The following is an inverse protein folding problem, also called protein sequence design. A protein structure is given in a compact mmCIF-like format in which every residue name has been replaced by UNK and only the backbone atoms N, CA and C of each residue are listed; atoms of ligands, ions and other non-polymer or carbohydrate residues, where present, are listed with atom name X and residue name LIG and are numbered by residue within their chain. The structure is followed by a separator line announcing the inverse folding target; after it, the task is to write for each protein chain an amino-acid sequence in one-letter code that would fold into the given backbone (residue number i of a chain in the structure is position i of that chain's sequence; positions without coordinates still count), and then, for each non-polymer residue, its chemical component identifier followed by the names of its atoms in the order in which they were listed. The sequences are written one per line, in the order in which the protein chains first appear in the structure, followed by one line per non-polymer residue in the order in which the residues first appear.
data_IF_030978866551
#
_entry.id   IF_030978866551
#
_cell.length_a   1.000
_cell.length_b   1.000
_cell.length_c   1.000
_cell.angle_alpha   90.00
_cell.angle_beta   90.00
_cell.angle_gamma   90.00
#
_symmetry.space_group_name_H-M   'P 1'
#
loop_
_entity.id
_entity.type
_entity.pdbx_description
1 polymer ?
#
# COMPACT_ATOMS: atom_id res chain seq x y z
N UNK A 1 15.81 5.02 -8.66
CA UNK A 1 14.56 4.27 -9.63
C UNK A 1 13.52 5.16 -8.62
N UNK A 2 12.34 5.18 -8.61
CA UNK A 2 10.91 5.78 -8.27
C UNK A 2 9.68 5.04 -7.95
N UNK A 3 9.15 5.34 -6.47
CA UNK A 3 7.62 4.91 -6.69
C UNK A 3 7.18 6.27 -5.66
N UNK A 4 5.78 6.39 -5.87
CA UNK A 4 5.33 7.77 -5.89
C UNK A 4 4.48 7.24 -4.43
N UNK A 5 4.21 7.86 -3.73
CA UNK A 5 3.53 7.75 -2.15
C UNK A 5 2.48 9.13 -1.92
N UNK A 6 1.73 9.34 -1.27
CA UNK A 6 0.82 10.57 -0.72
C UNK A 6 0.68 10.23 0.12
N UNK A 7 1.30 11.17 1.60
CA UNK A 7 0.54 11.99 2.19
C UNK A 7 1.23 13.08 2.93
N UNK A 8 1.41 14.37 3.05
CA UNK A 8 2.09 15.37 3.92
C UNK A 8 3.73 15.17 4.30
N UNK A 9 4.65 15.61 3.40
CA UNK A 9 5.97 15.45 4.09
C UNK A 9 6.79 14.33 3.82
N UNK A 10 6.76 13.29 2.58
CA UNK A 10 7.69 11.91 2.45
C UNK A 10 8.69 12.19 1.49
N UNK A 11 9.52 11.90 1.40
CA UNK A 11 10.71 11.44 0.28
C UNK A 11 10.09 10.62 -1.04
N UNK A 12 10.09 11.14 -1.73
CA UNK A 12 10.04 10.14 -2.87
C UNK A 12 11.26 10.02 -3.26
N UNK A 13 12.11 9.22 -4.53
CA UNK A 13 13.66 8.87 -4.62
C UNK A 13 12.86 8.39 -6.03
N UNK A 14 13.58 9.28 -7.50
CA UNK A 14 12.92 8.96 -8.30
C UNK A 14 14.53 9.03 -9.28
N UNK A 15 14.91 8.02 -9.53
CA UNK A 15 16.15 7.42 -10.51
C UNK A 15 17.37 8.40 -9.96
N UNK A 16 18.23 8.46 -9.21
CA UNK A 16 19.48 9.06 -8.48
C UNK A 16 18.51 10.08 -8.00
N UNK A 17 17.94 11.14 -8.02
CA UNK A 17 17.19 12.29 -7.48
C UNK A 17 16.09 11.97 -6.31
N UNK A 18 16.17 12.83 -5.46
CA UNK A 18 15.19 12.38 -4.18
C UNK A 18 14.09 13.66 -4.75
N UNK A 19 13.11 13.12 -4.29
CA UNK A 19 11.82 14.01 -4.27
C UNK A 19 10.78 14.26 -3.01
N UNK A 20 10.40 15.42 -2.93
CA UNK A 20 9.24 15.39 -1.48
C UNK A 20 8.05 16.00 -1.77
N UNK A 21 7.32 15.21 -1.22
CA UNK A 21 6.25 16.18 -1.09
C UNK A 21 5.29 16.57 0.35
N UNK A 22 5.63 18.60 0.13
CA UNK A 22 5.57 18.76 1.36
C UNK A 22 4.25 19.08 1.40
N UNK A 23 3.53 19.94 2.42
CA UNK A 23 2.15 20.34 2.84
C UNK A 23 1.88 20.96 1.56
N UNK A 24 1.03 20.87 0.40
CA UNK A 24 1.14 21.45 -0.65
C UNK A 24 2.04 21.70 -1.72
N UNK A 25 3.03 20.86 -1.83
CA UNK A 25 4.05 20.39 -3.14
C UNK A 25 4.75 19.89 -3.31
N UNK A 26 5.20 19.41 -4.26
CA UNK A 26 5.83 18.35 -4.92
C UNK A 26 7.70 19.09 -5.24
N UNK A 27 8.46 18.56 -4.76
CA UNK A 27 9.84 18.81 -4.72
C UNK A 27 10.78 18.01 -4.92
N UNK A 28 11.92 18.35 -5.63
CA UNK A 28 13.15 17.35 -6.25
C UNK A 28 14.64 17.71 -5.46
N UNK A 29 15.71 17.28 -5.30
CA UNK A 29 16.99 17.46 -5.20
C UNK A 29 17.91 16.72 -6.02
N UNK A 30 18.52 16.96 -7.08
CA UNK A 30 19.84 16.64 -7.76
C UNK A 30 20.71 15.70 -7.22
N UNK A 31 20.49 14.67 -7.18
CA UNK A 31 21.87 13.81 -6.86
C UNK A 31 22.28 13.47 -5.00
N UNK A 32 22.26 14.82 -4.89
CA UNK A 32 22.10 14.05 -3.00
C UNK A 32 21.47 15.18 -2.53
N UNK A 33 21.04 15.03 -0.90
CA UNK A 33 20.21 15.31 0.05
C UNK A 33 20.54 17.30 0.69
N UNK A 34 22.09 17.40 0.59
CA UNK A 34 22.29 18.59 0.94
C UNK A 34 22.16 19.40 -0.67
N UNK A 35 21.82 19.09 -1.89
CA UNK A 35 21.40 20.06 -3.29
C UNK A 35 20.12 20.77 -2.76
N UNK A 36 20.11 21.82 -3.61
CA UNK A 36 19.17 22.66 -3.26
C UNK A 36 17.79 22.20 -3.60
N UNK A 37 16.89 22.39 -3.11
CA UNK A 37 15.51 21.95 -3.69
C UNK A 37 14.66 22.31 -4.43
N UNK A 38 14.46 22.11 -5.46
CA UNK A 38 13.64 22.32 -6.68
C UNK A 38 11.99 22.13 -6.52
N UNK A 39 10.93 22.94 -6.72
CA UNK A 39 9.73 22.67 -6.78
C UNK A 39 9.10 22.74 -7.86
N UNK A 40 8.52 21.12 -8.41
CA UNK A 40 8.33 19.99 -9.34
C UNK A 40 6.51 20.78 -9.60
N UNK A 41 5.89 20.57 -8.29
CA UNK A 41 4.23 21.03 -9.02
C UNK A 41 4.28 22.13 -7.22
N UNK A 42 3.53 22.95 -6.96
CA UNK A 42 2.87 23.95 -6.34
C UNK A 42 1.10 23.73 -6.13
N UNK A 43 0.97 23.00 -5.27
CA UNK A 43 -0.62 22.53 -5.16
C UNK A 43 -1.51 23.89 -4.94
N UNK A 44 -0.96 24.32 -4.29
CA UNK A 44 -1.17 25.95 -3.24
C UNK A 44 -1.61 26.85 -4.21
N UNK A 45 -0.44 26.70 -4.97
CA UNK A 45 -0.83 27.92 -6.73
C UNK A 45 -1.51 26.99 -7.47
N UNK A 46 -1.59 25.82 -7.74
CA UNK A 46 -2.43 24.92 -8.21
C UNK A 46 -4.02 25.55 -7.71
N UNK A 47 -4.22 25.23 -6.20
CA UNK A 47 -5.63 25.40 -6.19
C UNK A 47 -5.87 26.69 -5.86
N UNK A 48 -4.94 28.01 -6.18
CA UNK A 48 -5.09 29.39 -5.87
C UNK A 48 -6.76 29.67 -6.78
N UNK A 49 -7.91 30.33 -6.02
CA UNK A 49 -8.75 30.56 -7.03
C UNK A 49 -9.79 29.86 -7.26
N UNK A 50 -9.86 28.46 -6.55
CA UNK A 50 -10.63 27.34 -6.84
C UNK A 50 -10.85 26.66 -5.68
N UNK A 51 -12.67 26.40 -5.51
CA UNK A 51 -13.03 25.90 -4.39
C UNK A 51 -12.64 24.68 -3.94
N UNK A 52 -12.41 23.81 -4.85
CA UNK A 52 -11.62 22.41 -4.31
C UNK A 52 -10.42 21.91 -5.60
N UNK A 53 -9.32 21.54 -5.15
CA UNK A 53 -8.29 20.52 -6.06
C UNK A 53 -7.75 19.71 -5.01
N UNK A 54 -7.68 18.77 -5.76
CA UNK A 54 -7.28 17.42 -5.00
C UNK A 54 -6.10 17.11 -6.43
N UNK A 55 -4.80 17.07 -5.40
CA UNK A 55 -3.51 16.68 -6.58
C UNK A 55 -3.43 14.85 -6.71
N UNK A 56 -3.52 14.74 -8.11
CA UNK A 56 -3.82 12.99 -8.34
C UNK A 56 -2.49 12.28 -8.26
N UNK A 57 -1.38 13.21 -8.37
CA UNK A 57 0.23 12.38 -8.69
C UNK A 57 0.77 13.01 -9.82
N UNK A 58 2.02 12.73 -10.11
CA UNK A 58 2.29 13.14 -10.81
C UNK A 58 4.01 11.79 -11.24
N UNK A 59 4.33 11.81 -12.24
CA UNK A 59 5.68 11.27 -12.88
C UNK A 59 6.35 11.96 -13.52
N UNK A 60 7.83 11.49 -13.62
CA UNK A 60 8.65 12.26 -14.36
C UNK A 60 9.37 11.26 -15.29
N UNK A 61 9.41 11.51 -16.38
CA UNK A 61 9.59 10.94 -17.42
C UNK A 61 11.12 10.46 -17.10
N UNK A 62 11.98 9.20 -18.14
CA UNK A 62 13.06 8.36 -17.76
C UNK A 62 14.49 9.20 -18.12
N UNK A 63 14.50 10.74 -18.85
CA UNK A 63 15.39 11.41 -19.06
C UNK A 63 15.59 12.53 -17.98
N UNK A 64 13.96 12.58 -16.76
CA UNK A 64 14.30 13.60 -16.03
C UNK A 64 13.75 15.26 -16.79
N UNK A 65 13.33 15.30 -17.89
CA UNK A 65 13.38 16.49 -18.38
C UNK A 65 11.48 16.85 -18.10
N UNK A 66 10.61 16.13 -18.88
CA UNK A 66 9.47 16.41 -18.80
C UNK A 66 8.85 15.95 -16.88
N UNK A 67 7.78 16.77 -16.62
CA UNK A 67 7.15 15.99 -15.52
C UNK A 67 5.75 15.60 -15.73
N UNK A 68 4.90 14.60 -15.90
CA UNK A 68 3.21 14.71 -15.85
C UNK A 68 3.06 14.62 -14.90
N UNK A 69 2.03 15.50 -14.05
CA UNK A 69 1.21 15.54 -12.92
C UNK A 69 -0.15 15.36 -13.62
N UNK A 70 -1.26 15.24 -12.09
CA UNK A 70 -2.44 15.52 -12.40
C UNK A 70 -3.51 16.31 -11.23
N UNK A 71 -4.57 16.95 -11.72
CA UNK A 71 -5.14 16.70 -10.44
C UNK A 71 -6.80 17.08 -11.13
N UNK A 72 -7.69 17.03 -9.68
CA UNK A 72 -8.65 17.32 -9.59
C UNK A 72 -9.56 18.51 -9.40
N UNK A 73 -10.69 19.55 -9.86
CA UNK A 73 -11.04 20.98 -9.64
C UNK A 73 -12.80 20.19 -9.15
N UNK A 74 -12.79 19.15 -9.31
CA UNK A 74 -14.28 18.79 -9.27
C UNK A 74 -14.85 17.81 -8.23
N UNK A 75 -13.82 17.15 -7.31
CA UNK A 75 -14.14 16.18 -6.70
C UNK A 75 -14.47 14.55 -6.67
N UNK A 76 -14.81 14.74 -8.33
CA UNK A 76 -15.61 13.75 -8.57
C UNK A 76 -14.66 12.62 -9.08
N UNK A 77 -13.18 12.22 -8.79
CA UNK A 77 -12.31 11.59 -8.92
C UNK A 77 -12.04 11.66 -10.56
N UNK A 78 -12.35 12.76 -11.11
CA UNK A 78 -11.94 12.77 -12.45
C UNK A 78 -10.79 13.70 -12.34
N UNK A 79 -10.03 13.06 -13.26
CA UNK A 79 -8.69 14.12 -12.70
C UNK A 79 -7.86 14.73 -14.58
N UNK A 80 -7.58 15.47 -14.88
CA UNK A 80 -6.60 15.88 -15.75
C UNK A 80 -5.33 15.82 -15.34
N UNK A 81 -4.57 15.43 -16.62
CA UNK A 81 -3.20 15.45 -16.70
C UNK A 81 -2.59 16.76 -17.30
N UNK A 82 -1.42 16.95 -17.00
CA UNK A 82 -0.55 18.54 -17.23
C UNK A 82 0.70 17.99 -17.55
N UNK A 83 1.49 18.55 -18.36
CA UNK A 83 3.17 18.64 -18.95
C UNK A 83 3.41 19.89 -18.65
N UNK A 84 5.01 19.34 -18.07
CA UNK A 84 5.58 20.69 -17.72
C UNK A 84 7.25 20.05 -18.22
N UNK A 85 7.85 20.89 -18.73
CA UNK A 85 8.82 21.07 -19.02
C UNK A 85 10.31 21.34 -17.81
N UNK A 86 10.92 20.22 -17.68
CA UNK A 86 11.70 20.49 -15.59
C UNK A 86 13.06 21.82 -16.18
N UNK A 87 13.18 21.41 -16.82
CA UNK A 87 14.52 22.59 -17.73
C UNK A 87 14.08 24.38 -17.80
N UNK A 88 13.12 24.58 -18.41
CA UNK A 88 12.14 25.83 -18.88
C UNK A 88 11.35 25.90 -16.90
N UNK A 89 10.98 25.06 -16.60
CA UNK A 89 9.72 25.52 -15.85
C UNK A 89 8.39 25.60 -16.87
N UNK A 90 8.58 25.59 -17.60
CA UNK A 90 6.48 25.68 -18.72
C UNK A 90 5.87 24.40 -18.88
N UNK A 91 4.75 25.07 -18.50
CA UNK A 91 3.59 23.92 -18.87
C UNK A 91 4.03 23.42 -20.74
N UNK A 92 3.64 22.31 -20.67
CA UNK A 92 3.40 22.19 -22.48
C UNK A 92 2.08 22.50 -22.54
N UNK A 93 1.59 22.18 -24.10
CA UNK A 93 0.06 22.91 -24.31
C UNK A 93 -0.85 21.20 -24.35
N UNK A 94 0.17 20.17 -24.42
CA UNK A 94 -0.49 19.15 -23.66
C UNK A 94 -1.34 18.46 -21.96
N UNK A 95 -2.70 18.57 -22.72
CA UNK A 95 -3.36 18.33 -21.62
C UNK A 95 -4.28 17.81 -21.45
N UNK A 96 -4.60 16.53 -20.69
CA UNK A 96 -5.93 15.54 -21.17
C UNK A 96 -6.29 14.98 -19.70
N UNK A 97 -8.06 14.34 -19.93
CA UNK A 97 -8.47 13.80 -18.85
C UNK A 97 -8.26 12.51 -18.55
N UNK A 98 -8.10 11.81 -17.83
CA UNK A 98 -7.50 10.21 -17.25
C UNK A 98 -7.89 9.88 -15.80
N UNK A 99 -8.44 8.81 -15.42
CA UNK A 99 -9.31 8.13 -14.69
C UNK A 99 -8.43 8.51 -13.13
N UNK A 100 -6.71 7.94 -13.51
CA UNK A 100 -6.60 7.94 -11.91
C UNK A 100 -5.47 7.67 -12.26
N UNK A 101 -4.82 6.87 -13.58
CA UNK A 101 -3.40 5.92 -13.58
C UNK A 101 -3.03 6.88 -14.81
N UNK A 102 -1.79 6.70 -14.73
CA UNK A 102 -0.80 7.43 -15.99
C UNK A 102 0.85 6.66 -15.64
N UNK A 103 1.47 6.59 -16.89
CA UNK A 103 2.93 5.82 -16.34
C UNK A 103 3.84 6.10 -17.75
N UNK A 104 4.84 6.89 -17.79
CA UNK A 104 5.65 7.09 -18.57
C UNK A 104 6.18 5.89 -19.26
N UNK A 105 6.45 5.33 -21.25
CA UNK A 105 6.96 4.76 -21.07
C UNK A 105 8.66 5.06 -21.30
N UNK A 106 9.36 4.24 -21.91
CA UNK A 106 11.04 4.18 -21.28
C UNK A 106 11.44 5.23 -22.88
N UNK A 107 10.95 5.57 -23.34
CA UNK A 107 11.23 6.52 -24.99
C UNK A 107 11.43 8.07 -24.68
N UNK A 108 10.75 8.26 -23.39
CA UNK A 108 10.48 9.85 -23.24
C UNK A 108 9.76 10.76 -23.34
N UNK A 109 8.57 9.94 -24.50
CA UNK A 109 7.80 10.85 -25.42
C UNK A 109 6.41 10.27 -25.00
N UNK A 110 6.67 9.27 -24.68
CA UNK A 110 5.31 8.01 -24.80
C UNK A 110 4.33 7.93 -23.49
N UNK A 111 2.99 8.24 -23.03
CA UNK A 111 2.28 8.06 -21.62
C UNK A 111 1.55 7.00 -22.10
N UNK A 112 1.24 6.23 -21.03
CA UNK A 112 0.04 5.07 -21.03
C UNK A 112 -1.14 6.10 -19.65
N UNK A 113 -1.81 6.25 -20.37
CA UNK A 113 -3.54 6.50 -19.22
C UNK A 113 -4.34 5.74 -19.04
N UNK A 114 -5.12 5.50 -18.13
CA UNK A 114 -6.55 5.05 -17.78
C UNK A 114 -7.79 6.18 -17.80
N UNK A 115 -8.79 5.88 -18.53
CA UNK A 115 -9.70 6.61 -18.40
C UNK A 115 -11.34 6.04 -17.86
N UNK A 116 -12.59 6.38 -17.43
CA UNK A 116 -13.18 6.14 -16.61
C UNK A 116 -14.40 6.24 -17.77
N UNK A 117 -15.72 5.43 -17.63
CA UNK A 117 -16.63 5.42 -17.50
C UNK A 117 -17.33 6.34 -17.19
N UNK A 118 -18.63 7.60 -18.26
CA UNK A 118 -18.57 8.89 -17.58
C UNK A 118 -20.00 8.63 -16.86
N UNK A 119 -20.85 7.22 -16.89
CA UNK A 119 -21.62 7.17 -15.66
C UNK A 119 -21.30 6.28 -14.36
N UNK A 120 -20.81 5.45 -14.71
CA UNK A 120 -20.30 4.57 -13.92
C UNK A 120 -18.98 4.98 -12.84
N UNK A 121 -17.74 6.07 -13.62
CA UNK A 121 -16.61 6.46 -12.93
C UNK A 121 -15.69 4.73 -13.03
N UNK A 122 -16.39 4.08 -13.55
CA UNK A 122 -15.16 2.81 -13.62
C UNK A 122 -13.93 2.58 -14.70
N UNK A 123 -13.02 2.57 -14.36
CA UNK A 123 -11.97 2.50 -14.94
C UNK A 123 -11.98 1.37 -15.86
N UNK A 124 -11.91 1.37 -17.52
CA UNK A 124 -12.55 0.51 -18.41
C UNK A 124 -11.65 0.48 -19.34
N UNK A 125 -10.76 1.59 -19.93
CA UNK A 125 -10.18 1.80 -20.78
C UNK A 125 -9.01 2.52 -20.68
N UNK A 126 -7.99 1.43 -21.35
CA UNK A 126 -5.93 2.27 -21.36
C UNK A 126 -5.84 2.58 -22.84
N UNK A 127 -4.87 3.95 -22.53
CA UNK A 127 -4.83 4.56 -23.78
C UNK A 127 -3.38 5.27 -24.34
N UNK A 128 -2.96 5.41 -25.20
CA UNK A 128 -1.05 5.74 -25.24
C UNK A 128 -1.67 6.95 -25.90
N UNK A 129 -0.57 8.18 -25.26
CA UNK A 129 -0.88 9.11 -25.66
C UNK A 129 0.84 9.85 -25.78
N UNK A 130 0.94 10.47 -27.38
CA UNK A 130 2.25 10.96 -27.81
C UNK A 130 2.78 12.56 -27.66
N UNK A 131 3.49 12.78 -26.64
CA UNK A 131 3.89 13.78 -26.70
C UNK A 131 3.97 14.58 -27.52
N UNK A 132 3.06 15.88 -28.05
CA UNK A 132 3.05 16.75 -28.68
C UNK A 132 2.31 16.43 -29.88
N UNK A 133 1.35 15.68 -29.67
CA UNK A 133 0.48 15.08 -30.75
C UNK A 133 -1.48 15.37 -30.01
N UNK A 134 -2.37 16.00 -30.57
CA UNK A 134 -3.66 16.04 -30.37
C UNK A 134 -4.21 15.25 -29.73
N UNK A 135 -4.60 14.75 -28.94
CA UNK A 135 -5.22 13.91 -28.09
C UNK A 135 -6.50 12.89 -29.06
N UNK A 136 -6.97 13.39 -29.90
CA UNK A 136 -7.88 12.80 -31.15
C UNK A 136 -7.06 11.44 -31.99
N UNK A 137 -5.25 11.51 -31.57
CA UNK A 137 -4.57 10.62 -32.20
C UNK A 137 -4.14 9.65 -31.22
N UNK A 138 -4.80 9.32 -29.90
CA UNK A 138 -4.31 8.66 -28.64
C UNK A 138 -4.58 7.41 -29.20
N UNK A 139 -4.01 6.26 -29.07
CA UNK A 139 -4.45 5.05 -29.25
C UNK A 139 -4.81 4.16 -28.07
N UNK A 140 -6.10 3.53 -28.52
CA UNK A 140 -6.97 2.29 -27.72
C UNK A 140 -5.92 1.03 -27.32
N UNK A 141 -5.50 1.14 -26.51
CA UNK A 141 -4.37 -0.30 -25.76
C UNK A 141 -5.22 -1.13 -25.04
N UNK A 142 -6.17 -1.10 -24.34
CA UNK A 142 -7.12 -2.24 -23.52
C UNK A 142 -7.85 -1.92 -23.37
N UNK A 143 -9.62 -2.48 -23.76
CA UNK A 143 -10.77 -1.84 -23.06
C UNK A 143 -11.36 -3.01 -22.26
N UNK A 144 -11.64 -2.85 -20.96
CA UNK A 144 -12.32 -3.63 -20.44
C UNK A 144 -14.00 -3.72 -20.78
N UNK A 145 -14.50 -4.97 -21.43
CA UNK A 145 -15.69 -4.81 -21.88
C UNK A 145 -16.46 -5.73 -20.81
N UNK A 146 -15.73 -6.23 -20.10
CA UNK A 146 -16.72 -6.85 -18.90
C UNK A 146 -17.14 -5.65 -17.46
N UNK A 147 -18.61 -5.13 -17.86
CA UNK A 147 -18.55 -4.14 -16.59
C UNK A 147 -18.46 -3.91 -15.36
N UNK A 148 -18.29 -5.82 -15.03
CA UNK A 148 -18.06 -5.90 -13.40
C UNK A 148 -16.62 -5.85 -13.20
N UNK A 149 -15.75 -5.80 -14.11
CA UNK A 149 -14.31 -5.62 -13.76
C UNK A 149 -13.68 -4.14 -14.17
N UNK A 150 -12.26 -3.92 -13.17
CA UNK A 150 -11.96 -2.76 -13.70
C UNK A 150 -10.47 -2.81 -14.22
N UNK A 151 -10.03 -2.06 -15.07
CA UNK A 151 -8.55 -1.80 -15.37
C UNK A 151 -7.75 -0.90 -15.24
N UNK A 152 -7.18 -1.65 -14.15
CA UNK A 152 -5.91 -0.89 -13.74
C UNK A 152 -4.51 -0.80 -14.33
N UNK A 153 -4.07 0.45 -14.49
CA UNK A 153 -2.90 0.46 -15.30
C UNK A 153 -1.78 0.60 -14.01
N UNK A 154 -0.42 -0.26 -14.37
CA UNK A 154 0.87 -0.17 -13.18
C UNK A 154 1.93 -0.22 -14.20
N UNK A 155 3.00 0.10 -13.71
CA UNK A 155 4.47 -0.49 -14.13
C UNK A 155 5.14 -1.04 -12.81
N UNK A 156 6.10 -1.68 -13.65
CA UNK A 156 6.82 -2.39 -12.98
C UNK A 156 7.69 -1.80 -12.26
N UNK A 157 8.37 -2.30 -11.27
CA UNK A 157 9.56 -1.46 -10.27
C UNK A 157 10.69 -1.45 -10.82
N UNK A 158 11.22 -2.54 -12.12
CA UNK A 158 11.82 -2.29 -12.87
C UNK A 158 11.79 -1.16 -14.09
N UNK A 159 10.86 -0.78 -14.10
CA UNK A 159 10.51 0.33 -15.39
C UNK A 159 10.26 -0.59 -16.24
N UNK A 160 10.28 -1.97 -16.56
CA UNK A 160 10.25 -2.62 -17.71
C UNK A 160 9.05 -3.01 -18.64
N UNK A 161 8.27 -2.99 -17.83
CA UNK A 161 6.71 -3.70 -17.82
C UNK A 161 5.85 -2.64 -17.42
N UNK A 162 5.06 -2.48 -18.41
CA UNK A 162 3.58 -1.91 -18.10
C UNK A 162 2.34 -3.36 -17.84
N UNK A 163 1.51 -3.24 -16.97
CA UNK A 163 0.61 -4.19 -16.15
C UNK A 163 -0.77 -3.33 -16.37
N UNK A 164 -1.48 -4.21 -16.75
CA UNK A 164 -3.08 -3.94 -16.57
C UNK A 164 -3.56 -4.90 -15.45
N UNK A 165 -4.60 -4.57 -14.63
CA UNK A 165 -4.64 -5.77 -13.96
C UNK A 165 -6.42 -5.39 -14.41
N UNK A 166 -6.90 -6.64 -14.75
CA UNK A 166 -8.74 -6.36 -14.69
C UNK A 166 -8.73 -7.23 -14.13
N UNK A 167 -9.82 -6.81 -12.46
CA UNK A 167 -9.77 -7.56 -11.72
C UNK A 167 -11.27 -6.78 -11.08
N UNK A 168 -12.12 -7.43 -10.46
CA UNK A 168 -12.93 -6.91 -9.24
C UNK A 168 -13.36 -8.26 -8.26
N UNK A 169 -13.23 -7.52 -7.19
CA UNK A 169 -13.70 -8.91 -5.82
C UNK A 169 -13.31 -10.36 -6.13
N UNK A 170 -13.73 -11.13 -7.25
CA UNK A 170 -13.08 -12.61 -6.77
C UNK A 170 -12.51 -13.25 -8.00
N UNK A 171 -11.95 -11.96 -9.26
CA UNK A 171 -11.37 -12.49 -10.41
C UNK A 171 -10.43 -11.24 -10.39
N UNK A 172 -9.29 -11.75 -11.22
CA UNK A 172 -7.75 -11.03 -11.70
C UNK A 172 -7.75 -11.92 -12.96
N UNK A 173 -7.37 -10.74 -13.96
CA UNK A 173 -6.58 -11.30 -14.93
C UNK A 173 -5.70 -9.82 -15.31
N UNK A 174 -3.99 -10.30 -15.37
CA UNK A 174 -3.06 -9.62 -15.92
C UNK A 174 -2.61 -9.25 -17.20
N UNK A 175 -2.19 -8.49 -17.48
CA UNK A 175 -1.93 -8.28 -18.88
C UNK A 175 -0.33 -7.61 -19.10
N UNK A 176 0.80 -7.53 -19.59
CA UNK A 176 2.06 -7.55 -19.73
C UNK A 176 2.29 -6.37 -21.02
N UNK A 177 3.22 -5.33 -20.92
CA UNK A 177 3.57 -4.96 -21.97
C UNK A 177 4.69 -4.03 -22.00
N UNK A 178 6.12 -4.63 -22.52
CA UNK A 178 7.56 -4.21 -22.57
C UNK A 178 7.39 -2.15 -22.59
N UNK A 179 7.73 -1.76 -21.74
CA UNK A 179 7.77 -0.60 -21.87
C UNK A 179 8.76 0.80 -22.65
N UNK A 180 9.97 -0.78 -23.28
CA UNK A 180 10.79 0.05 -24.28
C UNK A 180 10.45 0.09 -25.60
N UNK A 181 8.82 -1.04 -25.76
CA UNK A 181 8.36 -1.26 -27.04
C UNK A 181 6.64 -0.59 -26.81
N UNK A 182 6.17 0.71 -26.86
CA UNK A 182 5.06 1.51 -26.28
C UNK A 182 4.32 1.27 -27.32
N UNK A 183 4.46 0.92 -28.42
CA UNK A 183 3.57 0.60 -29.84
C UNK A 183 3.18 -0.81 -29.59
N UNK A 184 3.75 -1.94 -28.87
CA UNK A 184 2.97 -3.19 -28.98
C UNK A 184 2.15 -3.40 -28.44
N UNK A 185 2.09 -4.90 -28.51
CA UNK A 185 0.42 -5.30 -27.99
C UNK A 185 0.39 -5.77 -26.69
N UNK A 186 -0.10 -5.67 -25.63
CA UNK A 186 -0.19 -6.22 -24.60
C UNK A 186 -0.54 -7.80 -24.42
N UNK A 187 0.07 -8.53 -23.72
CA UNK A 187 0.11 -10.12 -23.71
C UNK A 187 -0.48 -10.44 -22.03
N UNK A 188 -1.23 -11.64 -22.21
CA UNK A 188 -2.09 -11.89 -21.44
C UNK A 188 -1.27 -12.89 -20.72
N UNK A 189 -1.09 -13.28 -19.13
CA UNK A 189 -0.54 -14.01 -18.63
C UNK A 189 -1.43 -15.36 -17.80
N UNK A 190 -2.37 -15.18 -17.46
CA UNK A 190 -3.69 -16.11 -17.23
C UNK A 190 -4.93 -15.81 -17.51
N UNK A 191 -5.25 -16.16 -18.47
CA UNK A 191 -7.20 -15.89 -18.30
C UNK A 191 -7.83 -16.12 -16.52
N UNK A 192 -8.60 -15.32 -16.72
CA UNK A 192 -9.93 -14.91 -15.30
C UNK A 192 -10.39 -16.47 -14.41
N UNK A 193 -10.25 -16.11 -13.65
CA UNK A 193 -10.52 -17.58 -12.91
C UNK A 193 -11.28 -17.20 -11.56
N UNK A 194 -12.89 -18.07 -11.28
CA UNK A 194 -13.14 -17.38 -10.03
C UNK A 194 -12.72 -17.69 -9.21
N UNK A 195 -12.55 -16.96 -7.97
CA UNK A 195 -11.22 -16.85 -6.42
C UNK A 195 -9.91 -17.82 -6.79
N UNK A 196 -9.50 -16.93 -7.77
CA UNK A 196 -8.06 -17.49 -8.38
C UNK A 196 -7.65 -15.39 -8.35
N UNK A 197 -6.53 -15.35 -7.25
CA UNK A 197 -6.21 -14.20 -7.28
C UNK A 197 -4.46 -14.00 -7.63
N UNK A 198 -3.94 -13.53 -8.46
CA UNK A 198 -2.73 -13.04 -8.65
C UNK A 198 -2.10 -12.03 -8.70
N UNK A 199 -1.11 -11.28 -8.22
CA UNK A 199 -0.21 -10.31 -8.88
C UNK A 199 1.17 -10.81 -9.39
N UNK A 200 1.60 -9.46 -9.96
CA UNK A 200 2.68 -9.65 -10.78
C UNK A 200 3.99 -8.48 -10.30
N UNK A 201 5.24 -8.66 -9.90
CA UNK A 201 6.19 -8.00 -10.38
C UNK A 201 7.47 -8.30 -10.96
N UNK A 202 8.38 -8.02 -11.76
CA UNK A 202 9.31 -8.13 -12.42
C UNK A 202 10.85 -7.80 -12.21
N UNK A 203 10.99 -9.02 -11.97
CA UNK A 203 12.33 -9.38 -11.31
C UNK A 203 13.61 -10.52 -12.13
N UNK A 204 14.44 -9.88 -12.88
CA UNK A 204 15.57 -10.48 -13.58
C UNK A 204 15.10 -10.54 -15.16
N UNK A 205 14.85 -11.88 -15.51
CA UNK A 205 13.68 -12.73 -16.49
C UNK A 205 12.28 -13.26 -16.08
N UNK A 206 12.38 -12.97 -15.27
CA UNK A 206 11.37 -13.76 -14.06
C UNK A 206 10.18 -13.02 -14.19
N UNK A 207 8.87 -12.95 -13.65
CA UNK A 207 7.93 -12.55 -13.20
C UNK A 207 7.80 -13.45 -11.76
N UNK A 208 7.76 -12.60 -10.52
CA UNK A 208 7.45 -12.95 -9.57
C UNK A 208 5.77 -12.23 -9.01
N UNK A 209 5.15 -13.62 -8.75
CA UNK A 209 3.87 -14.41 -8.93
C UNK A 209 2.93 -14.73 -7.93
N UNK A 210 2.73 -13.38 -6.58
CA UNK A 210 2.27 -13.44 -5.52
C UNK A 210 0.33 -14.12 -5.73
N UNK A 211 0.40 -15.75 -5.22
CA UNK A 211 -1.20 -15.98 -5.97
C UNK A 211 -1.52 -17.07 -4.91
N UNK A 212 -2.79 -17.27 -5.06
CA UNK A 212 -3.98 -17.60 -3.51
C UNK A 212 -3.76 -19.19 -4.37
N UNK A 213 -3.13 -19.92 -5.46
CA UNK A 213 -3.20 -20.71 -6.03
C UNK A 213 -2.80 -22.32 -5.25
N UNK A 214 -3.90 -22.98 -4.22
CA UNK A 214 -3.81 -23.56 -3.55
C UNK A 214 -3.24 -23.18 -2.06
N UNK A 215 -3.59 -21.94 -1.98
CA UNK A 215 -2.23 -21.46 -0.97
C UNK A 215 -3.83 -20.40 -0.23
N UNK A 216 -4.51 -20.49 0.55
CA UNK A 216 -5.53 -19.61 1.08
C UNK A 216 -4.96 -18.28 1.58
N UNK A 217 -3.54 -18.65 2.12
CA UNK A 217 -2.55 -17.17 2.55
C UNK A 217 -1.63 -16.93 1.60
N UNK A 218 -2.11 -17.05 0.38
CA UNK A 218 -1.15 -16.99 -0.64
C UNK A 218 0.55 -17.53 -0.80
N UNK A 219 0.98 -17.82 -1.79
CA UNK A 219 2.28 -18.12 -2.09
C UNK A 219 2.87 -17.08 -2.88
N UNK A 220 4.70 -16.92 -2.65
CA UNK A 220 5.22 -16.20 -3.93
C UNK A 220 5.99 -17.67 -4.72
N UNK A 221 5.58 -17.16 -5.94
CA UNK A 221 6.11 -17.87 -7.68
C UNK A 221 6.51 -17.87 -8.07
N UNK A 222 7.20 -17.86 -9.66
CA UNK A 222 8.24 -17.02 -10.15
C UNK A 222 7.65 -17.82 -11.20
N UNK A 223 8.01 -17.12 -12.57
CA UNK A 223 7.75 -17.95 -14.25
C UNK A 223 8.79 -16.87 -14.79
N UNK A 224 9.39 -17.72 -16.15
CA UNK A 224 9.80 -16.88 -16.99
C UNK A 224 9.10 -16.02 -17.50
N UNK A 225 9.82 -14.91 -18.06
CA UNK A 225 9.00 -13.44 -18.38
C UNK A 225 8.64 -14.12 -19.96
N UNK A 226 9.42 -14.84 -20.28
CA UNK A 226 9.39 -15.50 -22.50
C UNK A 226 7.65 -16.41 -22.54
N UNK A 227 8.00 -16.72 -20.66
CA UNK A 227 6.63 -17.82 -21.14
C UNK A 227 5.72 -17.65 -19.68
N UNK A 228 4.92 -16.80 -19.10
CA UNK A 228 4.70 -16.56 -17.83
C UNK A 228 3.21 -17.27 -17.49
N UNK A 229 3.00 -18.53 -18.50
CA UNK A 229 1.80 -19.12 -17.96
C UNK A 229 1.81 -20.23 -16.97
N UNK A 230 1.00 -20.22 -16.47
CA UNK A 230 0.77 -21.20 -14.99
C UNK A 230 1.93 -22.44 -15.00
N UNK A 231 1.84 -23.34 -16.31
CA UNK A 231 2.59 -24.46 -16.75
C UNK A 231 3.82 -24.57 -15.71
N UNK A 232 4.10 -23.28 -16.00
CA UNK A 232 5.82 -22.65 -15.61
C UNK A 232 5.71 -22.36 -14.17
N UNK A 233 4.89 -22.22 -13.38
CA UNK A 233 5.04 -21.38 -12.03
C UNK A 233 5.79 -22.94 -11.09
N UNK A 234 6.63 -21.73 -10.64
CA UNK A 234 7.52 -22.29 -9.44
C UNK A 234 7.34 -21.89 -8.06
N UNK A 235 7.61 -22.50 -7.11
CA UNK A 235 7.81 -21.74 -6.08
C UNK A 235 8.96 -21.17 -5.49
N UNK A 236 8.66 -19.82 -5.19
CA UNK A 236 9.90 -18.84 -4.87
C UNK A 236 9.54 -19.25 -2.78
N UNK A 237 8.68 -18.38 -2.26
CA UNK A 237 8.39 -19.12 -1.25
C UNK A 237 6.80 -19.77 -0.78
N UNK A 238 6.98 -20.92 0.12
CA UNK A 238 5.72 -21.76 -0.76
C UNK A 238 4.45 -21.46 0.67
N UNK A 239 3.59 -21.80 0.22
CA UNK A 239 2.13 -21.73 1.73
C UNK A 239 2.56 -22.08 3.02
N UNK A 240 2.22 -20.74 3.73
CA UNK A 240 2.01 -20.99 5.35
C UNK A 240 1.03 -20.97 5.74
N UNK A 241 0.37 -21.99 6.49
CA UNK A 241 -1.10 -21.81 7.12
C UNK A 241 -1.28 -20.85 8.12
N UNK A 242 0.05 -20.43 8.98
CA UNK A 242 -0.02 -19.56 10.14
C UNK A 242 0.20 -18.13 9.46
N UNK A 243 0.81 -17.86 8.03
CA UNK A 243 0.85 -16.41 7.77
C UNK A 243 0.55 -16.36 6.32
N UNK A 244 -0.28 -14.83 6.88
CA UNK A 244 -0.90 -14.05 5.46
C UNK A 244 0.27 -13.53 4.71
N UNK A 245 0.85 -13.93 3.31
CA UNK A 245 1.17 -13.11 2.17
C UNK A 245 0.82 -11.98 1.78
N UNK A 246 0.58 -10.62 2.64
CA UNK A 246 -0.28 -9.82 1.86
C UNK A 246 0.31 -8.89 0.87
N UNK A 247 1.59 -9.16 0.71
CA UNK A 247 2.78 -8.00 -0.54
C UNK A 247 3.92 -8.77 -0.40
N UNK A 248 4.87 -7.85 -1.27
CA UNK A 248 6.02 -8.19 -1.53
C UNK A 248 6.59 -6.87 -2.05
N UNK A 249 8.16 -6.65 -2.02
CA UNK A 249 8.88 -5.61 -2.76
C UNK A 249 10.14 -6.40 -3.44
N UNK A 250 10.69 -6.24 -4.29
CA UNK A 250 12.04 -6.89 -4.43
C UNK A 250 13.10 -5.79 -4.64
N UNK A 251 14.57 -6.57 -4.26
CA UNK A 251 15.85 -5.69 -4.10
C UNK A 251 16.41 -6.59 -5.19
N UNK A 252 17.99 -6.08 -5.96
CA UNK A 252 18.82 -6.85 -6.37
C UNK A 252 19.24 -8.32 -5.63
N UNK A 253 19.33 -7.83 -4.15
CA UNK A 253 20.04 -8.75 -3.02
C UNK A 253 19.05 -9.42 -2.24
N UNK A 254 17.62 -8.73 -2.38
CA UNK A 254 16.95 -9.41 -1.07
C UNK A 254 15.16 -9.39 -1.82
N UNK A 255 14.63 -9.98 -1.15
CA UNK A 255 13.09 -10.07 -0.92
C UNK A 255 12.54 -9.48 0.26
N UNK A 256 11.77 -8.39 0.17
CA UNK A 256 11.10 -8.18 1.46
C UNK A 256 9.47 -8.26 1.51
N UNK A 257 9.14 -9.34 2.38
CA UNK A 257 7.58 -9.43 2.33
C UNK A 257 6.72 -8.82 3.33
N UNK A 258 5.29 -8.49 3.26
CA UNK A 258 4.09 -8.06 4.11
C UNK A 258 3.45 -9.48 4.41
N UNK A 259 3.56 -9.33 5.65
CA UNK A 259 2.96 -10.58 5.86
C UNK A 259 1.86 -10.17 7.40
N UNK A 260 0.74 -11.08 7.87
CA UNK A 260 0.44 -11.10 9.03
C UNK A 260 0.29 -12.06 9.29
N UNK A 261 0.59 -12.66 10.23
CA UNK A 261 1.09 -13.50 11.46
C UNK A 261 0.69 -13.51 12.68
N UNK A 262 0.25 -14.31 13.32
CA UNK A 262 -0.34 -13.83 14.92
C UNK A 262 -1.24 -13.14 14.95
N UNK A 263 -1.60 -12.33 14.19
CA UNK A 263 -2.81 -11.09 14.45
C UNK A 263 -1.83 -9.34 14.67
N UNK A 264 -0.94 -9.86 14.21
CA UNK A 264 -0.03 -8.68 13.66
C UNK A 264 0.83 -8.34 12.09
N UNK A 265 0.50 -7.27 11.87
CA UNK A 265 1.33 -7.31 10.26
C UNK A 265 2.35 -6.69 10.48
N UNK A 266 3.83 -7.77 10.15
CA UNK A 266 4.87 -7.81 9.83
C UNK A 266 5.67 -7.80 8.33
N UNK A 267 7.18 -7.38 8.69
CA UNK A 267 8.24 -6.94 7.61
C UNK A 267 9.05 -7.92 7.46
N UNK A 268 8.90 -9.24 6.77
CA UNK A 268 9.84 -10.14 6.92
C UNK A 268 10.86 -10.00 5.09
N UNK A 269 12.48 -10.09 5.63
CA UNK A 269 13.54 -9.95 5.16
C UNK A 269 13.99 -11.34 4.76
N UNK A 270 14.15 -11.47 2.95
CA UNK A 270 14.95 -12.94 3.05
C UNK A 270 15.97 -12.06 2.05
N UNK A 271 17.33 -12.77 2.06
CA UNK A 271 18.39 -12.49 1.06
C UNK A 271 18.53 -13.61 0.14
N UNK A 272 18.47 -13.61 -1.43
CA UNK A 272 18.34 -14.60 -2.30
C UNK A 272 19.62 -15.05 -2.29
N UNK A 273 21.18 -14.88 -2.13
CA UNK A 273 22.37 -15.51 -1.89
C UNK A 273 21.84 -16.71 -1.25
N UNK A 274 21.44 -16.44 0.30
CA UNK A 274 21.75 -17.80 1.23
C UNK A 274 20.49 -18.36 1.66
N UNK A 275 19.06 -17.95 1.23
CA UNK A 275 18.26 -17.67 1.90
C UNK A 275 17.88 -17.12 3.49
N UNK A 276 18.82 -16.47 4.00
CA UNK A 276 19.36 -16.06 5.16
C UNK A 276 18.09 -14.62 5.65
N UNK A 277 16.97 -15.12 6.48
CA UNK A 277 15.90 -14.43 6.98
C UNK A 277 15.67 -13.69 7.88
N UNK A 278 14.92 -13.13 8.32
CA UNK A 278 14.47 -12.45 9.83
C UNK A 278 13.55 -11.34 9.75
N UNK A 279 12.81 -11.74 10.58
CA UNK A 279 11.86 -10.38 10.97
C UNK A 279 12.12 -9.18 11.31
N UNK A 280 11.61 -7.63 10.74
CA UNK A 280 11.96 -6.64 11.50
C UNK A 280 11.08 -6.22 12.92
N UNK A 281 12.49 -6.46 14.10
CA UNK A 281 11.38 -6.09 15.68
C UNK A 281 10.97 -4.71 15.63
N UNK A 282 9.95 -4.47 16.30
CA UNK A 282 9.48 -3.15 16.29
C UNK A 282 9.58 -3.02 18.13
N UNK A 283 9.66 -3.96 19.04
CA UNK A 283 9.64 -3.95 20.12
C UNK A 283 8.62 -2.99 20.71
N UNK A 284 7.56 -3.62 20.57
CA UNK A 284 6.08 -3.27 21.21
C UNK A 284 5.19 -4.68 21.31
N UNK A 285 4.54 -4.73 22.11
CA UNK A 285 3.46 -5.77 21.80
C UNK A 285 2.53 -5.71 21.18
N UNK A 286 2.19 -4.99 20.17
CA UNK A 286 1.00 -4.93 19.97
C UNK A 286 1.26 -3.63 18.65
N UNK A 287 1.50 -3.82 17.61
CA UNK A 287 1.94 -2.69 16.37
C UNK A 287 1.47 -3.40 15.11
N UNK A 288 1.49 -2.19 14.05
CA UNK A 288 1.83 -2.71 12.86
C UNK A 288 2.81 -1.90 12.19
N UNK A 289 3.65 -2.98 11.25
CA UNK A 289 5.14 -2.82 10.63
C UNK A 289 4.70 -3.35 8.86
N UNK A 290 5.26 -2.16 8.32
CA UNK A 290 4.45 -2.09 7.24
C UNK A 290 5.70 -1.84 6.28
N UNK A 291 5.71 -2.59 4.41
CA UNK A 291 6.74 -1.93 3.30
C UNK A 291 5.88 -0.55 3.13
N UNK A 292 7.26 0.44 3.44
CA UNK A 292 6.81 1.97 2.73
C UNK A 292 7.41 2.21 1.27
N UNK A 293 7.92 3.07 0.86
CA UNK A 293 8.11 3.64 -0.29
C UNK A 293 9.66 3.13 -0.48
N UNK A 294 10.05 1.91 -1.41
CA UNK A 294 11.44 1.30 -1.51
C UNK A 294 11.70 1.45 -3.50
N UNK A 295 11.96 2.87 -3.96
CA UNK A 295 12.03 2.86 -4.88
C UNK A 295 13.16 2.10 -5.78
N UNK A 296 14.17 2.27 -5.20
CA UNK A 296 15.42 1.99 -5.33
C UNK A 296 15.81 0.66 -5.49
N UNK A 297 15.73 -0.49 -6.46
CA UNK A 297 16.01 -1.35 -6.46
C UNK A 297 17.23 -2.20 -6.17
N UNK A 298 18.34 -1.39 -6.41
CA UNK A 298 19.74 -1.84 -6.04
C UNK A 298 20.12 -1.17 -4.97
N UNK A 299 19.81 -1.39 -4.11
CA UNK A 299 20.34 -0.85 -2.61
C UNK A 299 20.22 -2.24 -1.49
N UNK A 300 20.46 -2.05 -0.38
CA UNK A 300 20.43 -2.42 0.87
C UNK A 300 19.61 -1.94 1.88
N UNK A 301 19.21 -0.81 1.47
CA UNK A 301 18.18 -0.03 2.26
C UNK A 301 16.81 -0.31 2.12
N UNK A 302 16.25 -0.88 3.03
CA UNK A 302 14.74 -1.11 3.05
C UNK A 302 13.80 0.57 3.80
N UNK A 303 12.82 1.03 3.18
CA UNK A 303 12.07 2.10 4.11
C UNK A 303 10.73 1.11 4.22
N UNK A 304 10.83 1.35 5.92
CA UNK A 304 9.72 1.09 7.05
C UNK A 304 8.67 1.65 7.10
N UNK A 305 7.69 1.97 7.55
CA UNK A 305 6.90 2.59 8.10
C UNK A 305 6.57 1.90 9.53
N UNK A 306 6.40 2.35 10.72
CA UNK A 306 5.93 1.23 11.46
C UNK A 306 4.91 1.94 12.57
N UNK A 307 3.83 1.82 13.26
CA UNK A 307 3.34 2.29 14.08
C UNK A 307 2.49 1.40 15.44
N UNK A 308 1.96 2.02 16.81
CA UNK A 308 1.17 1.37 17.51
C UNK A 308 0.34 2.06 18.07
N UNK A 309 -0.94 1.40 18.86
CA UNK A 309 -1.81 2.55 19.36
C UNK A 309 -1.20 3.52 20.23
N UNK A 310 0.22 3.69 20.62
CA UNK A 310 0.84 4.66 21.63
C UNK A 310 1.88 5.30 20.37
N UNK A 311 2.32 4.87 19.56
CA UNK A 311 3.65 5.17 18.59
C UNK A 311 3.07 5.63 17.24
N UNK A 312 3.08 7.06 17.16
CA UNK A 312 2.89 7.56 15.50
C UNK A 312 3.40 6.93 14.93
N UNK A 313 3.09 6.99 13.32
CA UNK A 313 4.01 6.55 12.31
C UNK A 313 5.20 6.91 12.20
N UNK A 314 5.97 6.19 12.31
CA UNK A 314 7.26 6.16 12.47
C UNK A 314 8.19 5.70 10.72
N UNK A 315 8.93 6.53 9.93
CA UNK A 315 9.64 6.16 8.94
C UNK A 315 10.61 5.96 9.35
N UNK A 316 11.20 4.46 9.06
CA UNK A 316 13.02 4.21 9.15
C UNK A 316 13.54 3.44 7.95
N UNK A 317 14.66 3.79 7.96
CA UNK A 317 15.54 3.28 6.62
C UNK A 317 16.31 2.23 7.49
N UNK A 318 16.44 1.00 7.54
CA UNK A 318 16.62 -0.06 7.28
C UNK A 318 17.78 -0.81 6.76
N UNK A 319 19.12 -1.29 6.95
CA UNK A 319 20.05 -2.09 6.31
C UNK A 319 19.35 -3.34 6.64
N UNK A 320 19.54 -4.02 5.57
CA UNK A 320 18.92 -5.33 5.73
C UNK A 320 19.75 -6.25 6.09
N UNK A 321 21.26 -5.80 5.61
CA UNK A 321 22.53 -6.63 6.13
C UNK A 321 23.21 -6.70 7.75
N UNK A 322 23.65 -5.46 7.87
CA UNK A 322 24.01 -5.04 9.55
C UNK A 322 22.60 -4.87 10.60
N UNK A 323 21.39 -4.70 9.98
CA UNK A 323 20.02 -4.46 10.93
C UNK A 323 19.63 -3.39 11.35
N UNK A 324 21.00 -2.00 10.85
CA UNK A 324 20.68 -0.94 11.25
C UNK A 324 19.49 -0.21 11.09
N UNK A 325 19.05 0.33 11.99
CA UNK A 325 17.98 1.42 11.74
C UNK A 325 18.18 2.84 11.67
N UNK A 326 17.89 3.57 10.73
CA UNK A 326 17.99 5.33 10.94
C UNK A 326 16.44 5.54 10.98
N UNK A 327 16.04 6.26 12.37
CA UNK A 327 14.61 6.90 11.91
C UNK A 327 14.76 8.21 11.12
N UNK A 328 13.60 8.19 10.07
CA UNK A 328 13.90 8.94 8.88
C UNK A 328 12.43 10.52 9.79
N UNK A 329 11.68 10.13 9.83
CA UNK A 329 9.98 10.91 10.60
C UNK A 329 9.56 9.86 12.13
N UNK A 330 9.03 11.22 12.70
CA UNK A 330 8.01 10.58 13.44
C UNK A 330 6.94 11.27 13.08
N UNK A 331 5.66 10.97 12.88
CA UNK A 331 4.56 11.65 12.50
C UNK A 331 4.54 12.85 14.28
N UNK A 332 4.28 13.98 13.51
CA UNK A 332 3.98 15.26 14.68
C UNK A 332 2.85 15.16 15.63
N UNK A 333 2.86 14.66 16.40
CA UNK A 333 1.54 15.19 17.39
C UNK A 333 1.78 16.39 18.42
N UNK A 334 0.91 16.81 18.21
CA UNK A 334 0.65 18.27 18.51
C UNK A 334 0.11 18.78 20.27
N UNK A 335 0.22 19.31 21.20
CA UNK A 335 -0.43 19.13 22.10
C UNK A 335 0.80 18.36 23.73
N UNK A 336 2.25 18.30 23.15
CA UNK A 336 2.90 17.63 24.17
C UNK A 336 2.99 16.09 24.29
N UNK A 337 2.40 15.46 23.64
CA UNK A 337 2.21 14.12 23.54
C UNK A 337 3.51 13.51 23.50
N UNK A 338 3.70 12.33 25.28
CA UNK A 338 5.07 11.87 25.31
C UNK A 338 4.28 10.03 25.10
N UNK A 339 4.65 8.98 24.23
CA UNK A 339 4.22 7.64 24.09
C UNK A 339 4.87 7.03 25.66
N UNK A 340 6.00 7.44 26.17
CA UNK A 340 6.09 6.68 27.27
C UNK A 340 5.18 7.35 28.43
N UNK A 341 4.20 8.45 27.99
CA UNK A 341 2.78 7.86 29.39
C UNK A 341 2.33 7.13 29.28
N UNK A 342 2.13 6.00 28.11
CA UNK A 342 0.59 5.27 27.53
C UNK A 342 1.45 3.73 27.84
N UNK A 343 1.08 2.75 28.00
CA UNK A 343 1.13 1.18 28.01
C UNK A 343 0.26 0.87 27.27
N UNK A 344 0.96 -0.48 26.06
CA UNK A 344 0.16 -1.03 25.15
C UNK A 344 0.27 -2.62 26.12
N UNK A 345 -1.04 -3.34 25.56
CA UNK A 345 -1.20 -4.53 26.20
C UNK A 345 -1.68 -5.60 24.48
N UNK A 346 -1.00 -6.74 24.55
CA UNK A 346 -1.38 -7.77 22.97
C UNK A 346 -2.14 -8.77 24.08
N UNK A 347 -3.31 -9.16 23.89
CA UNK A 347 -3.82 -10.65 24.82
C UNK A 347 -4.86 -11.04 23.87
N UNK A 348 -5.16 -12.26 24.29
CA UNK A 348 -5.50 -13.95 23.50
C UNK A 348 -7.38 -13.93 24.55
N UNK A 349 -8.34 -13.13 23.99
CA UNK A 349 -9.76 -14.06 24.64
C UNK A 349 -9.92 -15.13 23.82
N UNK A 350 -10.20 -16.08 24.86
CA UNK A 350 -10.99 -17.18 24.14
C UNK A 350 -12.32 -16.95 24.19
N UNK A 351 -13.00 -17.26 23.00
CA UNK A 351 -14.09 -16.94 22.71
C UNK A 351 -15.03 -18.00 23.09
N UNK A 352 -16.73 -18.20 22.70
CA UNK A 352 -17.63 -18.79 23.27
C UNK A 352 -17.67 -20.60 22.31
N UNK A 353 -17.02 -20.01 21.45
CA UNK A 353 -16.75 -21.53 20.39
C UNK A 353 -15.13 -21.99 20.82
N UNK A 354 -14.18 -21.69 21.61
CA UNK A 354 -13.24 -21.68 21.89
C UNK A 354 -11.63 -21.49 20.57
N UNK A 355 -12.42 -20.40 19.88
CA UNK A 355 -11.07 -19.80 19.65
C UNK A 355 -10.43 -18.68 20.45
N UNK A 356 -9.49 -18.48 20.14
CA UNK A 356 -8.37 -17.20 20.65
C UNK A 356 -8.55 -16.04 19.55
N UNK A 357 -9.23 -15.26 20.32
CA UNK A 357 -9.55 -13.91 19.48
C UNK A 357 -8.15 -12.74 19.91
N UNK A 358 -7.38 -12.44 19.13
CA UNK A 358 -6.55 -11.53 19.78
C UNK A 358 -6.85 -10.22 19.57
N UNK A 359 -6.29 -9.12 21.05
CA UNK A 359 -7.09 -7.92 21.19
C UNK A 359 -5.97 -6.87 21.56
N UNK A 360 -5.61 -5.99 21.20
CA UNK A 360 -5.21 -5.00 21.09
C UNK A 360 -5.53 -3.80 22.15
N UNK A 361 -4.63 -3.43 23.11
CA UNK A 361 -4.99 -2.65 24.23
C UNK A 361 -4.13 -1.26 24.07
N UNK A 362 -4.57 0.01 24.85
CA UNK A 362 -3.75 0.68 25.08
C UNK A 362 -4.51 1.69 26.13
N UNK A 363 -3.97 2.14 27.15
CA UNK A 363 -3.91 3.12 28.14
C UNK A 363 -3.18 3.94 28.71
N UNK A 364 -3.66 4.80 29.81
CA UNK A 364 -2.83 5.65 30.36
C UNK A 364 -1.88 5.02 31.45
N UNK A 365 -0.23 5.61 31.46
CA UNK A 365 0.08 5.12 33.14
C UNK A 365 -0.84 5.13 34.23
N UNK A 366 -0.42 4.04 35.12
CA UNK A 366 -1.08 4.84 36.28
C UNK A 366 -2.88 3.98 36.48
N UNK A 367 -3.29 3.55 35.23
CA UNK A 367 -4.77 2.82 34.88
C UNK A 367 -4.65 1.54 35.71
N UNK A 368 -5.65 1.26 36.81
CA UNK A 368 -5.64 0.45 37.85
C UNK A 368 -7.01 -0.50 37.29
N UNK A 369 -6.32 -1.75 36.96
CA UNK A 369 -7.61 -2.63 36.73
C UNK A 369 -8.60 -2.99 37.44
N UNK A 370 -9.72 -2.30 38.10
CA UNK A 370 -10.68 -2.40 39.48
C UNK A 370 -12.39 -2.13 38.61
N UNK A 371 -12.35 -2.16 37.08
CA UNK A 371 -13.33 -2.01 36.35
C UNK A 371 -13.99 -0.95 36.78
N UNK A 372 -13.89 0.02 36.97
CA UNK A 372 -14.22 1.50 36.98
C UNK A 372 -14.01 2.67 36.04
N UNK A 373 -12.81 2.06 34.93
CA UNK A 373 -12.56 2.95 33.58
C UNK A 373 -13.14 2.85 32.64
N UNK A 374 -13.37 4.10 31.85
CA UNK A 374 -14.81 4.40 30.80
C UNK A 374 -13.36 3.07 29.96
N UNK A 375 -14.43 2.87 28.81
CA UNK A 375 -13.47 2.15 27.77
C UNK A 375 -14.12 2.58 26.25
N UNK A 376 -13.41 2.46 25.37
CA UNK A 376 -13.65 2.14 23.95
C UNK A 376 -13.02 1.20 22.87
N UNK A 377 -13.96 0.45 22.55
CA UNK A 377 -13.69 -0.93 22.13
C UNK A 377 -14.05 -1.05 20.30
N UNK A 378 -13.24 -1.42 19.88
CA UNK A 378 -13.48 -1.04 17.89
C UNK A 378 -13.69 -2.12 18.01
N UNK A 379 -13.88 -2.10 16.50
CA UNK A 379 -14.14 -3.84 15.43
C UNK A 379 -14.84 -3.70 14.50
N UNK A 380 -14.60 -4.35 13.22
CA UNK A 380 -14.80 -3.86 11.98
C UNK A 380 -15.08 -5.16 11.21
N UNK A 381 -14.28 -6.67 11.10
CA UNK A 381 -14.80 -7.55 10.75
C UNK A 381 -15.90 -8.23 9.58
N UNK A 382 -14.76 -7.14 8.77
CA UNK A 382 -15.31 -7.54 7.36
C UNK A 382 -14.81 -7.41 5.77
N UNK A 383 -14.99 -8.12 4.91
CA UNK A 383 -14.02 -8.04 3.82
C UNK A 383 -12.70 -8.66 3.89
N UNK A 384 -12.54 -9.24 4.44
CA UNK A 384 -11.47 -9.56 4.50
C UNK A 384 -10.27 -8.27 5.14
N UNK A 385 -11.09 -7.02 5.98
CA UNK A 385 -10.13 -6.01 6.09
C UNK A 385 -9.65 -6.09 7.22
N UNK A 386 -8.19 -6.57 7.61
CA UNK A 386 -7.68 -6.32 8.82
C UNK A 386 -7.51 -4.88 9.55
N UNK A 387 -8.04 -4.92 10.80
CA UNK A 387 -7.90 -3.68 11.64
C UNK A 387 -6.80 -3.87 12.73
N UNK A 388 -5.66 -3.17 11.83
CA UNK A 388 -3.93 -3.15 12.42
C UNK A 388 -3.83 -2.26 13.78
N UNK A 389 -3.54 -2.08 14.96
CA UNK A 389 -3.09 -1.66 15.89
C UNK A 389 -2.26 0.23 15.62
N UNK A 390 -3.14 0.59 15.03
CA UNK A 390 -2.17 1.93 14.50
C UNK A 390 -2.37 3.09 15.33
N UNK A 391 -1.68 4.19 15.48
CA UNK A 391 -1.81 5.44 16.41
C UNK A 391 -2.79 6.07 15.68
N UNK A 392 -4.05 6.58 16.23
CA UNK A 392 -5.10 7.08 16.18
C UNK A 392 -5.34 8.50 17.55
N UNK A 393 -4.72 9.63 16.74
CA UNK A 393 -4.35 11.20 16.97
C UNK A 393 -5.83 11.24 17.89
N UNK A 394 -6.78 10.60 17.45
CA UNK A 394 -8.49 11.57 18.21
C UNK A 394 -8.48 10.81 19.57
N UNK A 395 -7.75 9.44 19.62
CA UNK A 395 -7.77 8.62 20.77
C UNK A 395 -7.17 9.03 22.12
N UNK A 396 -5.77 9.98 21.78
CA UNK A 396 -5.11 10.70 23.20
C UNK A 396 -6.00 11.63 23.84
N UNK A 397 -6.96 11.97 23.54
CA UNK A 397 -8.00 12.74 24.87
C UNK A 397 -8.74 11.80 24.96
N UNK A 398 -9.13 10.57 24.80
CA UNK A 398 -9.83 9.56 25.51
C UNK A 398 -8.53 9.08 26.78
N UNK A 399 -7.66 8.83 26.24
CA UNK A 399 -6.60 7.99 27.29
C UNK A 399 -6.12 9.20 28.27
N UNK A 400 -5.90 10.16 27.99
CA UNK A 400 -5.77 11.17 28.68
C UNK A 400 -7.07 11.46 30.09
N UNK A 401 -8.30 11.14 29.52
CA UNK A 401 -8.97 11.08 30.47
C UNK A 401 -9.29 9.76 31.23
N UNK A 402 -8.61 8.94 31.34
CA UNK A 402 -8.51 7.67 31.93
C UNK A 402 -8.79 6.32 31.06
N UNK A 403 -9.70 6.66 30.02
CA UNK A 403 -10.18 5.26 28.83
C UNK A 403 -9.07 4.77 28.63
N UNK A 404 -9.70 3.52 28.70
CA UNK A 404 -8.81 1.67 28.12
C UNK A 404 -9.65 1.78 26.95
N UNK A 405 -8.44 1.91 25.62
CA UNK A 405 -8.88 1.60 24.22
C UNK A 405 -8.55 0.49 23.86
N UNK A 406 -9.62 -0.13 23.17
CA UNK A 406 -9.19 -1.80 22.64
C UNK A 406 -10.12 -1.64 21.60
N UNK A 407 -8.91 -2.98 20.44
CA UNK A 407 -9.12 -3.49 19.17
C UNK A 407 -9.25 -4.65 18.82
N UNK A 408 -10.22 -4.90 18.76
CA UNK A 408 -11.01 -6.79 18.81
C UNK A 408 -11.17 -7.14 17.80
N UNK A 409 -9.98 -8.11 17.53
CA UNK A 409 -9.12 -8.43 16.00
C UNK A 409 -10.38 -9.58 15.54
N UNK A 410 -11.38 -9.26 15.72
CA UNK A 410 -12.80 -10.15 15.33
C UNK A 410 -12.69 -10.77 14.15
N UNK A 411 -13.69 -12.38 13.75
CA UNK A 411 -13.83 -12.69 12.82
C UNK A 411 -14.05 -12.17 11.28
N UNK A 412 -13.60 -12.03 10.41
CA UNK A 412 -14.30 -11.51 9.39
C UNK A 412 -12.98 -10.41 8.58
N UNK A 413 -12.05 -10.43 9.22
CA UNK A 413 -10.46 -9.35 9.31
C UNK A 413 -9.81 -10.75 8.61
N UNK A 414 -8.62 -10.34 8.69
CA UNK A 414 -7.45 -11.52 7.86
C UNK A 414 -6.44 -11.15 8.61
N UNK A 415 -5.98 -10.59 9.56
CA UNK A 415 -5.31 -10.57 10.90
C UNK A 415 -4.25 -11.92 11.33
N UNK A 416 -5.46 -13.36 10.90
CA UNK A 416 -5.13 -14.22 11.71
C UNK A 416 -5.09 -14.98 9.86
N UNK A 417 -4.86 -14.50 9.06
CA UNK A 417 -4.95 -15.05 7.19
C UNK A 417 -6.37 -14.84 7.17
N UNK A 418 -6.79 -15.68 5.67
CA UNK A 418 -7.84 -15.87 4.91
C UNK A 418 -8.50 -16.48 5.76
N UNK A 419 -8.26 -17.79 6.27
CA UNK A 419 -8.96 -18.77 6.73
C UNK A 419 -10.04 -17.66 7.88
N UNK A 420 -9.74 -17.14 8.67
CA UNK A 420 -9.96 -15.94 9.82
C UNK A 420 -11.35 -14.62 9.15
N UNK A 421 -10.84 -14.55 7.59
CA UNK A 421 -12.21 -14.07 6.83
C UNK A 421 -13.33 -14.79 7.35
N UNK A 422 -12.80 -16.31 6.19
CA UNK A 422 -14.07 -17.37 6.12
C UNK A 422 -14.48 -17.42 6.98
N UNK A 423 -14.13 -17.54 8.14
CA UNK A 423 -15.29 -17.89 9.34
C UNK A 423 -15.64 -16.68 9.64
N UNK A 424 -15.76 -15.99 9.47
CA UNK A 424 -16.59 -14.58 9.69
C UNK A 424 -17.47 -13.72 8.47
N UNK A 425 -17.29 -14.53 7.76
CA UNK A 425 -18.16 -14.21 6.49
C UNK A 425 -19.26 -14.86 5.76
N UNK A 426 -20.35 -14.84 4.67
CA UNK A 426 -21.80 -15.20 5.26
C UNK A 426 -22.28 -16.01 5.97
N UNK A 427 -22.85 -17.40 5.64
CA UNK A 427 -23.49 -18.40 6.60
C UNK A 427 -22.65 -17.94 8.07
N UNK A 428 -21.22 -17.75 8.51
CA UNK A 428 -20.22 -17.57 9.46
C UNK A 428 -20.16 -16.32 10.00
N UNK A 429 -21.56 -15.14 9.50
CA UNK A 429 -21.36 -13.69 9.88
C UNK A 429 -21.28 -13.86 11.26
N UNK A 430 -22.39 -14.50 11.74
CA UNK A 430 -22.77 -14.54 13.31
C UNK A 430 -21.34 -14.41 13.98
N UNK A 431 -20.67 -15.03 13.53
CA UNK A 431 -19.07 -15.07 14.48
C UNK A 431 -18.66 -13.58 14.89
N UNK A 432 -18.44 -13.09 13.21
CA UNK A 432 -17.98 -11.55 13.83
C UNK A 432 -19.04 -10.84 15.13
N UNK A 433 -20.09 -10.59 15.31
CA UNK A 433 -20.54 -10.51 16.53
C UNK A 433 -20.54 -10.95 17.70
N UNK A 434 -19.99 -12.27 17.74
CA UNK A 434 -20.33 -13.29 18.80
C UNK A 434 -18.70 -13.15 19.39
N UNK A 435 -17.66 -13.08 18.92
CA UNK A 435 -16.55 -12.35 18.85
C UNK A 435 -16.51 -11.31 19.96
N UNK A 436 -16.91 -10.01 19.42
CA UNK A 436 -16.78 -9.03 19.67
C UNK A 436 -17.28 -8.93 20.69
N UNK A 437 -18.75 -9.27 21.26
CA UNK A 437 -19.68 -9.64 22.55
C UNK A 437 -18.55 -10.53 23.72
N UNK A 438 -17.58 -11.55 23.47
CA UNK A 438 -16.97 -12.22 23.86
C UNK A 438 -15.64 -11.35 24.42
N UNK A 439 -15.20 -10.64 23.66
CA UNK A 439 -13.97 -9.68 23.95
C UNK A 439 -14.42 -8.37 25.37
N UNK A 440 -15.93 -8.04 24.64
CA UNK A 440 -16.30 -6.86 25.42
C UNK A 440 -16.69 -7.57 27.09
N UNK A 441 -17.15 -8.81 27.44
CA UNK A 441 -17.49 -9.90 28.42
C UNK A 441 -15.53 -9.50 29.02
N UNK A 442 -14.97 -10.08 28.16
CA UNK A 442 -13.79 -10.07 28.69
C UNK A 442 -13.28 -8.90 29.01
N UNK A 443 -12.95 -7.65 28.79
CA UNK A 443 -12.69 -6.25 29.36
C UNK A 443 -13.19 -6.39 30.31
N UNK A 444 -14.96 -6.83 30.84
CA UNK A 444 -15.75 -6.21 32.06
C UNK A 444 -15.01 -7.76 32.63
N UNK A 445 -15.45 -9.01 32.60
CA UNK A 445 -14.60 -10.06 33.22
C UNK A 445 -13.79 -9.33 33.82
N UNK A 446 -12.22 -9.21 33.33
CA UNK A 446 -11.01 -8.99 33.79
C UNK A 446 -11.01 -7.59 33.90
N UNK A 447 -11.97 -6.81 35.30
CA UNK A 447 -11.85 -5.78 35.36
C UNK A 447 -10.82 -4.27 34.84
N UNK A 448 -10.87 -4.53 33.44
CA UNK A 448 -10.45 -2.93 32.65
C UNK A 448 -11.70 -1.71 32.41
N UNK A 449 -13.07 -2.45 32.55
CA UNK A 449 -14.31 -2.01 32.65
C UNK A 449 -15.46 -2.28 33.54
N UNK A 450 -16.48 -1.41 33.45
CA UNK A 450 -17.82 -2.22 33.53
C UNK A 450 -18.68 -2.18 32.53
N UNK A 451 -19.92 -2.61 33.00
CA UNK A 451 -21.27 -2.65 31.49
C UNK A 451 -21.62 -1.30 31.04
#
# INVERSE_FOLDING_TARGET
KSTLFHDFAVWMIVRNRKIRVLIGSATRRKGDMNAPEEILVDVNALAAGKEYCQFGGFQVSPDNRLLAYSADFTGRNLFKVYLKDLSTGKDLEDAFDIGSAFFWANDNKTLLYDTKDKTTLRNDKIWRHQIGTPKSQDVLMYHEKDETQYAYLGKSKSDQFFFINSAYTQTVEVHYLDANNPTGDFKLVKPREKDFFYDLEHWNDKFLIRTNWQAKNFRLMEAPVAAPGKENWKDVLPHREDVLLDGFTVFKDHLVTAEHKGGLSQVHVIRWADKADHYIEVGEPTYACFIDNNPEFNTQTLRYGFTSMKTPVTVVDYNMETRAKEVKKVAPVLGGYDPNNYTTEYIWVTVRDGVKVPMSLVYKKGFVKNGTAPCHITGYGSYGSSYDPYFNRDQVSLLDRGFVVAIAHIRGGMEMGYQWYENGKMLKKLNTFTDFIDCSDYLVNAQYTSP
#
